data_IF_447645590108
#
_entry.id   IF_447645590108
#
_cell.length_a   1.000
_cell.length_b   1.000
_cell.length_c   1.000
_cell.angle_alpha   90.00
_cell.angle_beta   90.00
_cell.angle_gamma   90.00
#
_symmetry.space_group_name_H-M   'P 1'
#
loop_
_entity.id
_entity.type
_entity.pdbx_description
1 polymer ?
#
# COMPACT_ATOMS: atom_id res chain seq x y z
N UNK A 1 33.99 17.44 -18.11
CA UNK A 1 32.66 17.64 -18.09
C UNK A 1 32.29 16.55 -18.60
N UNK A 2 31.74 15.17 -17.39
CA UNK A 2 30.97 14.07 -17.53
C UNK A 2 29.70 14.15 -18.60
N UNK A 3 30.29 13.90 -19.87
CA UNK A 3 28.89 13.77 -20.39
C UNK A 3 27.85 12.23 -20.12
N UNK A 4 26.79 13.17 -20.14
CA UNK A 4 25.82 12.21 -19.83
C UNK A 4 25.32 11.22 -20.48
N UNK A 5 25.85 9.73 -20.49
CA UNK A 5 25.44 9.00 -21.61
C UNK A 5 24.34 8.21 -21.33
N UNK A 6 23.17 9.11 -21.85
CA UNK A 6 21.57 8.31 -21.59
C UNK A 6 21.67 6.92 -22.60
N UNK A 7 22.07 6.07 -22.11
CA UNK A 7 21.98 4.47 -22.84
C UNK A 7 20.68 4.41 -23.05
N UNK A 8 20.02 4.38 -24.67
CA UNK A 8 19.00 4.46 -25.28
C UNK A 8 18.50 3.16 -24.64
N UNK A 9 17.30 2.93 -23.69
CA UNK A 9 16.58 1.70 -23.40
C UNK A 9 16.62 0.48 -24.61
N UNK A 10 16.73 -0.33 -24.85
CA UNK A 10 15.90 -1.32 -26.02
C UNK A 10 14.68 -2.03 -26.57
N UNK A 11 13.89 -2.66 -26.90
CA UNK A 11 12.44 -2.98 -26.89
C UNK A 11 12.37 -3.39 -25.70
N UNK A 12 12.64 -4.53 -25.35
CA UNK A 12 12.67 -5.59 -23.56
C UNK A 12 12.79 -4.85 -22.54
N UNK A 13 14.02 -3.79 -22.80
CA UNK A 13 14.05 -2.70 -21.21
C UNK A 13 12.85 -1.72 -21.28
N UNK A 14 12.32 -1.30 -22.39
CA UNK A 14 10.95 -0.48 -22.36
C UNK A 14 9.72 -1.15 -21.86
N UNK A 15 9.29 -2.71 -22.61
CA UNK A 15 8.18 -3.44 -21.72
C UNK A 15 8.52 -3.64 -20.67
N UNK A 16 9.84 -3.94 -19.78
CA UNK A 16 10.11 -4.27 -18.52
C UNK A 16 9.76 -2.80 -17.78
N UNK A 17 10.63 -1.28 -17.98
CA UNK A 17 9.58 -0.50 -17.08
C UNK A 17 8.20 0.19 -17.48
N UNK A 18 7.47 -0.45 -18.27
CA UNK A 18 6.25 0.28 -18.72
C UNK A 18 5.46 -0.83 -17.66
N UNK A 19 5.48 -1.77 -17.69
CA UNK A 19 5.12 -2.81 -16.79
C UNK A 19 5.57 -2.21 -15.06
N UNK A 20 6.54 -1.86 -15.49
CA UNK A 20 6.71 -1.06 -13.72
C UNK A 20 6.25 -0.37 -13.42
N UNK A 21 5.94 0.41 -14.03
CA UNK A 21 5.40 1.90 -13.87
C UNK A 21 4.12 1.58 -14.08
N UNK A 22 3.18 0.65 -14.54
CA UNK A 22 1.35 0.21 -14.29
C UNK A 22 1.49 -0.52 -13.28
N UNK A 23 2.33 -1.16 -12.39
CA UNK A 23 2.27 -2.24 -11.49
C UNK A 23 2.27 -0.88 -10.34
N UNK A 24 3.00 0.35 -10.59
CA UNK A 24 3.55 1.31 -9.90
C UNK A 24 1.92 2.23 -9.53
N UNK A 25 1.56 2.32 -10.63
CA UNK A 25 0.30 3.04 -10.67
C UNK A 25 -0.64 2.27 -9.53
N UNK A 26 -0.84 1.13 -9.81
CA UNK A 26 -2.25 0.70 -9.72
C UNK A 26 -1.88 0.27 -7.47
N UNK A 27 -0.28 -0.34 -7.45
CA UNK A 27 -0.16 -0.04 -5.93
C UNK A 27 -0.26 0.90 -5.30
N UNK A 28 0.07 2.08 -6.26
CA UNK A 28 0.01 3.79 -5.44
C UNK A 28 -1.43 3.94 -5.10
N UNK A 29 -2.32 3.27 -6.31
CA UNK A 29 -3.82 3.63 -6.04
C UNK A 29 -4.34 2.94 -4.93
N UNK A 30 -3.82 1.60 -5.04
CA UNK A 30 -3.98 0.16 -3.71
C UNK A 30 -4.04 0.95 -2.52
N UNK A 31 -2.96 1.57 -2.23
CA UNK A 31 -2.38 1.94 -1.25
C UNK A 31 -3.25 3.08 -0.58
N UNK A 32 -3.12 3.97 -1.31
CA UNK A 32 -4.09 5.46 -1.03
C UNK A 32 -5.34 5.27 -0.67
N UNK A 33 -5.96 3.97 -1.29
CA UNK A 33 -7.30 3.65 -0.92
C UNK A 33 -7.44 2.98 0.19
N UNK A 34 -6.56 1.62 1.13
CA UNK A 34 -6.31 1.01 2.16
C UNK A 34 -6.38 1.49 3.22
N UNK A 35 -5.17 3.26 3.01
CA UNK A 35 -4.63 4.15 4.27
C UNK A 35 -5.76 5.26 4.68
N UNK A 36 -7.16 5.27 3.01
CA UNK A 36 -8.28 6.11 3.64
C UNK A 36 -9.13 5.33 4.46
N UNK A 37 -9.30 4.11 4.21
CA UNK A 37 -10.01 2.95 4.83
C UNK A 37 -10.09 2.86 6.06
N UNK A 38 -8.20 2.36 6.29
CA UNK A 38 -7.63 2.42 7.50
C UNK A 38 -8.23 3.64 8.61
N UNK A 39 -8.08 4.71 7.83
CA UNK A 39 -7.82 6.08 8.86
C UNK A 39 -9.54 6.06 9.06
N UNK A 40 -10.66 5.73 8.25
CA UNK A 40 -11.90 5.91 8.66
C UNK A 40 -12.44 5.01 9.51
N UNK A 41 -11.40 4.09 9.76
CA UNK A 41 -12.02 2.94 11.20
C UNK A 41 -11.32 3.53 11.84
N UNK A 42 -9.95 4.06 12.30
CA UNK A 42 -9.28 4.45 13.29
C UNK A 42 -10.20 5.21 13.68
N UNK A 43 -10.20 6.42 13.27
CA UNK A 43 -11.38 7.45 13.35
C UNK A 43 -13.06 7.22 14.00
N UNK A 44 -13.63 6.50 13.70
CA UNK A 44 -14.41 5.97 13.43
C UNK A 44 -14.69 4.90 15.40
N UNK A 45 -13.64 3.61 15.40
CA UNK A 45 -13.44 3.48 16.64
C UNK A 45 -13.30 4.68 17.62
N UNK A 46 -12.28 5.40 17.89
CA UNK A 46 -12.17 6.09 18.54
C UNK A 46 -13.39 7.23 19.28
N UNK A 47 -14.12 7.50 17.60
CA UNK A 47 -15.85 8.07 18.25
C UNK A 47 -16.27 7.25 19.44
N UNK A 48 -16.98 5.80 18.69
CA UNK A 48 -17.32 4.82 19.28
C UNK A 48 -16.80 4.82 20.53
N UNK A 49 -15.57 4.90 20.88
CA UNK A 49 -15.03 4.99 22.56
C UNK A 49 -15.44 5.91 23.02
N UNK A 50 -15.64 6.64 22.46
CA UNK A 50 -16.08 7.92 23.43
C UNK A 50 -17.59 8.30 23.27
N UNK A 51 -18.04 7.12 23.35
CA UNK A 51 -19.63 7.75 23.46
C UNK A 51 -20.08 7.02 24.12
N UNK A 52 -20.81 7.73 24.92
CA UNK A 52 -21.16 7.23 26.66
C UNK A 52 -22.73 6.43 26.88
N UNK A 53 -22.02 5.27 27.91
CA UNK A 53 -22.45 3.90 27.50
C UNK A 53 -24.27 4.06 27.39
N UNK A 54 -24.74 5.51 28.21
CA UNK A 54 -25.77 5.06 27.95
C UNK A 54 -26.51 5.39 26.19
N UNK A 55 -26.00 5.79 25.51
CA UNK A 55 -26.56 5.99 24.10
C UNK A 55 -26.43 4.63 22.78
N UNK A 56 -25.66 3.68 23.67
CA UNK A 56 -25.86 2.11 22.84
C UNK A 56 -25.87 1.13 23.68
N UNK A 57 -26.84 -0.16 23.36
CA UNK A 57 -26.56 -1.21 24.04
C UNK A 57 -25.00 -1.62 23.93
N UNK A 58 -24.16 -2.22 25.40
CA UNK A 58 -23.11 -3.26 25.42
C UNK A 58 -22.60 -3.93 24.25
N UNK A 59 -23.37 -4.70 24.18
CA UNK A 59 -23.73 -5.97 23.26
C UNK A 59 -22.98 -5.43 21.67
N UNK A 60 -24.15 -4.60 21.16
CA UNK A 60 -24.22 -3.95 19.81
C UNK A 60 -22.36 -2.95 19.75
N UNK A 61 -22.45 -2.57 21.06
CA UNK A 61 -21.28 -1.38 20.91
C UNK A 61 -19.83 -2.50 20.61
N UNK A 62 -19.95 -3.84 21.37
CA UNK A 62 -18.96 -4.65 21.72
C UNK A 62 -18.66 -5.19 19.84
N UNK A 63 -19.74 -5.52 19.52
CA UNK A 63 -19.75 -6.31 18.10
C UNK A 63 -19.43 -5.69 16.70
N UNK A 64 -19.13 -4.09 16.95
CA UNK A 64 -19.27 -2.71 16.81
C UNK A 64 -17.49 -2.84 16.73
N UNK A 65 -17.22 -2.94 17.78
CA UNK A 65 -15.79 -2.89 18.00
C UNK A 65 -14.82 -3.38 17.67
N UNK A 66 -15.59 -4.53 17.29
CA UNK A 66 -15.06 -5.91 17.25
C UNK A 66 -14.80 -6.34 15.81
N UNK A 67 -15.97 -5.49 15.23
CA UNK A 67 -15.79 -5.76 13.30
C UNK A 67 -15.25 -4.53 12.66
N UNK A 68 -14.94 -3.64 13.63
CA UNK A 68 -13.54 -2.47 12.85
C UNK A 68 -12.10 -3.05 12.94
N UNK A 69 -11.96 -3.88 14.58
CA UNK A 69 -10.79 -4.60 14.81
C UNK A 69 -10.44 -5.27 13.73
N UNK A 70 -11.33 -6.20 13.25
CA UNK A 70 -10.75 -7.10 12.60
C UNK A 70 -10.57 -6.50 11.19
N UNK A 71 -10.90 -5.46 10.73
CA UNK A 71 -11.25 -5.22 9.22
C UNK A 71 -9.57 -4.28 9.46
N UNK A 72 -9.41 -3.50 10.32
CA UNK A 72 -8.15 -2.71 10.90
C UNK A 72 -6.90 -3.92 10.49
N UNK A 73 -7.46 -4.83 11.10
CA UNK A 73 -6.17 -5.96 11.42
C UNK A 73 -6.39 -6.68 9.54
N UNK A 74 -6.97 -6.99 8.73
CA UNK A 74 -7.07 -7.59 7.45
C UNK A 74 -6.54 -6.07 6.64
N UNK A 75 -6.81 -4.59 6.71
CA UNK A 75 -6.52 -3.75 5.83
C UNK A 75 -4.54 -3.55 6.51
N UNK A 76 -3.97 -4.13 7.36
CA UNK A 76 -2.73 -3.87 7.97
C UNK A 76 -2.01 -5.30 6.58
N UNK A 77 -2.96 -6.29 6.90
CA UNK A 77 -2.50 -7.59 6.13
C UNK A 77 -1.81 -6.95 4.68
N UNK A 78 -3.00 -6.31 4.37
CA UNK A 78 -2.92 -5.97 2.52
C UNK A 78 -2.03 -4.96 2.28
N UNK A 79 -1.88 -4.09 3.56
CA UNK A 79 -0.97 -2.66 3.28
C UNK A 79 0.83 -3.68 3.36
N UNK A 80 1.08 -4.80 4.45
CA UNK A 80 2.04 -5.25 3.81
C UNK A 80 2.44 -6.14 2.58
N UNK A 81 1.23 -7.01 2.08
CA UNK A 81 1.19 -7.12 0.81
C UNK A 81 2.16 -6.64 -0.18
N UNK A 82 1.31 -4.91 -0.05
CA UNK A 82 1.90 -4.63 -0.86
C UNK A 82 2.95 -3.86 -0.86
N UNK A 83 3.95 -3.85 0.10
CA UNK A 83 5.35 -3.75 0.93
C UNK A 83 5.96 -4.72 -0.09
N UNK A 84 5.85 -5.92 0.23
CA UNK A 84 6.24 -7.04 -0.60
C UNK A 84 6.49 -7.46 -2.24
N UNK A 85 5.61 -6.77 -2.73
CA UNK A 85 4.79 -6.72 -3.70
C UNK A 85 5.75 -5.89 -4.61
N UNK A 86 6.67 -4.26 -3.72
CA UNK A 86 7.43 -3.60 -3.82
C UNK A 86 8.92 -3.67 -3.84
N UNK A 87 9.03 -4.28 -2.51
CA UNK A 87 9.92 -4.89 -2.28
C UNK A 87 10.43 -6.06 -3.41
N UNK A 88 9.59 -7.28 -3.95
CA UNK A 88 10.08 -8.11 -5.58
C UNK A 88 10.25 -6.99 -6.56
N UNK A 89 9.73 -5.95 -6.73
CA UNK A 89 9.82 -4.91 -7.87
C UNK A 89 11.11 -4.30 -7.89
N UNK A 90 11.78 -4.04 -6.32
CA UNK A 90 12.78 -3.59 -6.28
C UNK A 90 13.71 -4.36 -6.60
N UNK A 91 13.90 -5.74 -6.08
CA UNK A 91 15.23 -6.47 -6.51
C UNK A 91 14.86 -6.42 -7.92
N UNK A 92 14.02 -6.72 -8.35
CA UNK A 92 13.92 -6.78 -10.31
C UNK A 92 14.57 -6.18 -10.96
N UNK A 93 14.02 -4.42 -10.29
CA UNK A 93 14.83 -3.41 -10.87
C UNK A 93 16.48 -3.72 -11.09
N UNK A 94 17.10 -4.38 -10.06
CA UNK A 94 18.24 -4.10 -9.22
C UNK A 94 18.63 -5.00 -10.00
N UNK A 95 18.18 -6.30 -10.12
CA UNK A 95 18.75 -7.59 -11.13
C UNK A 95 18.97 -7.33 -12.72
N UNK A 96 17.64 -6.29 -13.39
CA UNK A 96 17.70 -6.00 -14.67
C UNK A 96 18.59 -5.14 -15.05
N UNK A 97 18.92 -3.47 -14.14
CA UNK A 97 19.75 -2.73 -14.25
C UNK A 97 20.70 -2.14 -13.16
N UNK A 98 21.02 -3.65 -12.10
CA UNK A 98 21.98 -3.09 -11.11
C UNK A 98 23.66 -3.22 -11.54
N UNK A 99 23.48 -3.66 -12.38
CA UNK A 99 25.36 -3.60 -13.20
C UNK A 99 25.25 -2.64 -14.32
N UNK A 100 24.37 -1.66 -14.22
CA UNK A 100 24.16 -0.55 -14.69
C UNK A 100 25.24 0.39 -14.23
N UNK A 101 26.89 0.52 -14.74
CA UNK A 101 27.64 1.79 -14.04
C UNK A 101 27.86 2.95 -15.13
N UNK A 102 27.58 4.13 -14.29
CA UNK A 102 28.30 5.28 -15.24
C UNK A 102 29.17 5.16 -15.73
#
# INVERSE_FOLDING_TARGET
MSESQIHPLDGSQWEVLMDFHDRYIQRFERRIRLLQESTFYTVGYWNLRALPRIAVSLENLCDILGSIVRRVEALQEQLTDIQIEEQEDAETFQRVWGDWNP
#
